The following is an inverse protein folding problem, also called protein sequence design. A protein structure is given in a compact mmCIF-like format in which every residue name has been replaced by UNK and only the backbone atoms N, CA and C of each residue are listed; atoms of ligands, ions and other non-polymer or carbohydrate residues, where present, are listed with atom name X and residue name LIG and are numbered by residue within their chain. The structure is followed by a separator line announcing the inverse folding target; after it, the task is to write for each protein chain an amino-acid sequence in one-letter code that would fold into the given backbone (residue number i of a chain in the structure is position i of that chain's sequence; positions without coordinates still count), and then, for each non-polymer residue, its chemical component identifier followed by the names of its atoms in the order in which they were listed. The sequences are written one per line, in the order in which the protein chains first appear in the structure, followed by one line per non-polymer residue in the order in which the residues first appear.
data_IF_154901983224
#
_entry.id   IF_154901983224
#
_cell.length_a   1.000
_cell.length_b   1.000
_cell.length_c   1.000
_cell.angle_alpha   90.00
_cell.angle_beta   90.00
_cell.angle_gamma   90.00
#
_symmetry.space_group_name_H-M   'P 1'
#
loop_
_entity.id
_entity.type
_entity.pdbx_description
1 polymer ?
#
# COMPACT_ATOMS: atom_id res chain seq x y z
N UNK A 1 -4.18 28.40 7.88
CA UNK A 1 -3.41 27.82 6.75
C UNK A 1 -1.62 27.42 7.14
N UNK A 2 -1.80 27.69 9.03
CA UNK A 2 0.17 27.34 8.98
C UNK A 2 0.17 25.74 9.11
N UNK A 3 -0.60 25.04 9.05
CA UNK A 3 -0.47 23.29 8.81
C UNK A 3 0.02 22.72 8.01
N UNK A 4 -0.13 23.09 6.61
CA UNK A 4 -0.02 22.12 5.29
C UNK A 4 1.42 23.03 4.60
N UNK A 5 2.51 22.28 4.86
CA UNK A 5 3.83 21.94 4.13
C UNK A 5 3.89 21.40 2.65
N UNK A 6 3.73 21.72 1.64
CA UNK A 6 3.49 21.47 0.11
C UNK A 6 5.68 21.61 -0.16
N UNK A 7 6.32 20.37 -0.79
CA UNK A 7 7.01 20.20 -0.96
C UNK A 7 6.91 19.53 -2.53
N UNK A 8 7.67 20.00 -3.62
CA UNK A 8 8.40 19.84 -4.70
C UNK A 8 9.71 19.11 -4.83
N UNK A 9 9.77 18.16 -5.64
CA UNK A 9 10.82 17.50 -5.97
C UNK A 9 11.56 19.26 -7.30
N UNK A 10 12.73 18.89 -7.45
CA UNK A 10 13.33 20.02 -7.94
C UNK A 10 12.81 20.33 -9.74
N UNK A 11 12.12 18.80 -9.96
CA UNK A 11 10.99 18.88 -11.64
C UNK A 11 9.97 19.72 -11.35
N UNK A 12 9.13 19.45 -10.08
CA UNK A 12 7.53 19.98 -10.33
C UNK A 12 7.73 21.52 -9.30
N UNK A 13 8.86 21.51 -8.73
CA UNK A 13 9.44 23.08 -8.16
C UNK A 13 9.53 23.91 -9.52
N UNK A 14 10.28 23.75 -10.62
CA UNK A 14 10.45 24.26 -11.97
C UNK A 14 9.27 24.48 -12.60
N UNK A 15 8.41 23.27 -12.95
CA UNK A 15 7.01 23.10 -13.68
C UNK A 15 6.17 24.21 -13.08
N UNK A 16 5.87 24.12 -11.37
CA UNK A 16 5.04 25.19 -10.31
C UNK A 16 5.84 26.64 -10.66
N UNK A 17 6.40 26.95 -10.58
CA UNK A 17 7.69 28.57 -10.79
C UNK A 17 6.59 28.29 -12.50
N UNK A 18 7.10 27.93 -13.22
CA UNK A 18 6.97 28.69 -14.93
C UNK A 18 5.27 28.45 -14.80
N UNK A 19 4.79 28.35 -14.15
CA UNK A 19 2.71 28.40 -14.35
C UNK A 19 2.16 27.31 -15.31
N UNK A 20 3.39 26.08 -15.56
CA UNK A 20 2.95 24.93 -16.60
C UNK A 20 2.29 23.39 -15.49
N UNK A 21 2.28 23.92 -14.15
CA UNK A 21 1.42 22.75 -13.18
C UNK A 21 0.59 22.37 -13.71
N UNK A 22 0.23 20.94 -13.92
CA UNK A 22 -1.15 20.30 -14.06
C UNK A 22 -1.46 19.35 -13.20
N UNK A 23 -2.41 18.84 -12.28
CA UNK A 23 -3.03 17.80 -11.51
C UNK A 23 -2.74 16.27 -12.45
N UNK A 24 -2.98 16.67 -14.17
CA UNK A 24 -2.72 15.79 -14.72
C UNK A 24 -1.55 15.08 -15.27
N UNK A 25 0.04 15.77 -14.55
CA UNK A 25 1.12 14.61 -14.67
C UNK A 25 1.24 14.22 -13.49
N UNK A 26 0.00 13.98 -12.21
CA UNK A 26 0.24 12.94 -11.32
C UNK A 26 0.16 11.56 -12.23
N UNK A 27 1.29 11.00 -11.82
CA UNK A 27 1.24 9.49 -12.26
C UNK A 27 1.00 8.86 -11.54
N UNK A 28 1.34 8.79 -10.54
CA UNK A 28 1.25 8.12 -9.09
C UNK A 28 0.45 8.97 -7.77
N UNK A 29 -0.16 7.94 -7.23
CA UNK A 29 -0.09 8.22 -5.83
C UNK A 29 0.14 7.66 -5.19
N UNK A 30 1.25 7.79 -4.22
CA UNK A 30 1.54 6.69 -2.91
C UNK A 30 0.57 6.64 -1.93
N UNK A 31 0.50 5.54 -1.40
CA UNK A 31 0.29 5.65 -0.08
C UNK A 31 0.82 4.48 0.67
N UNK A 32 1.83 5.19 2.59
CA UNK A 32 2.13 4.45 2.69
C UNK A 32 1.44 3.94 3.77
N UNK A 33 2.42 2.40 4.74
CA UNK A 33 1.87 1.83 5.41
C UNK A 33 1.51 2.77 7.15
N UNK A 34 0.91 4.06 7.29
CA UNK A 34 1.38 5.25 8.13
C UNK A 34 0.23 4.58 9.38
N UNK A 35 -0.17 3.45 9.42
CA UNK A 35 -1.52 2.88 9.99
C UNK A 35 -2.42 3.92 10.65
N UNK A 36 -2.75 4.68 12.05
CA UNK A 36 -4.01 5.29 12.21
C UNK A 36 -3.63 6.56 11.24
N UNK A 37 -2.82 7.15 11.38
CA UNK A 37 -2.13 8.03 10.55
C UNK A 37 -3.14 8.56 9.18
N UNK A 38 -3.56 7.83 8.58
CA UNK A 38 -3.79 7.53 7.26
C UNK A 38 -5.10 8.13 7.69
N UNK A 39 -5.82 8.65 8.40
CA UNK A 39 -7.24 9.22 8.79
C UNK A 39 -7.02 10.55 8.35
N UNK A 40 -5.89 10.84 9.01
CA UNK A 40 -5.56 12.37 8.96
C UNK A 40 -5.09 13.28 6.82
N UNK A 41 -4.83 11.92 6.46
CA UNK A 41 -5.00 11.55 4.94
C UNK A 41 -6.34 11.99 4.14
N UNK A 42 -7.61 11.08 5.15
CA UNK A 42 -8.80 10.94 4.74
C UNK A 42 -9.30 12.23 4.06
N UNK A 43 -9.12 13.16 4.60
CA UNK A 43 -9.53 14.61 4.01
C UNK A 43 -9.07 14.74 2.60
N UNK A 44 -7.86 14.66 2.46
CA UNK A 44 -7.21 15.02 1.18
C UNK A 44 -7.97 13.91 0.03
N UNK A 45 -7.61 12.74 0.51
CA UNK A 45 -8.46 11.44 -0.43
C UNK A 45 -10.14 11.92 -0.78
N UNK A 46 -10.72 12.75 0.18
CA UNK A 46 -12.09 12.67 0.08
C UNK A 46 -12.45 14.30 -0.83
N UNK A 47 -11.62 14.97 -0.88
CA UNK A 47 -11.40 16.29 -1.63
C UNK A 47 -11.05 15.55 -3.43
N UNK A 48 -10.13 14.86 -3.24
CA UNK A 48 -9.15 14.48 -4.80
C UNK A 48 -10.25 13.72 -5.68
N UNK A 49 -11.41 12.45 -4.32
CA UNK A 49 -12.12 11.68 -5.11
C UNK A 49 -13.63 12.49 -5.48
N UNK A 50 -14.22 13.25 -4.36
CA UNK A 50 -15.57 14.03 -4.84
C UNK A 50 -15.47 15.33 -5.50
N UNK A 51 -14.09 15.89 -5.79
CA UNK A 51 -13.84 16.95 -6.92
C UNK A 51 -12.87 15.82 -8.52
N UNK A 52 -12.59 14.70 -8.64
CA UNK A 52 -12.37 13.90 -9.86
C UNK A 52 -10.74 15.08 -10.05
N UNK A 53 -10.11 14.81 -9.27
CA UNK A 53 -9.26 15.55 -9.31
C UNK A 53 -7.58 15.24 -10.29
N UNK A 54 -7.78 13.84 -9.83
CA UNK A 54 -7.04 12.85 -10.25
C UNK A 54 -7.37 11.95 -11.98
N UNK A 55 -6.28 11.44 -12.23
CA UNK A 55 -6.38 10.50 -13.80
C UNK A 55 -7.53 11.14 -14.84
N UNK A 56 -7.58 12.33 -15.26
CA UNK A 56 -8.81 13.09 -15.70
C UNK A 56 -8.02 12.54 -17.39
N UNK A 57 -6.76 12.95 -17.89
CA UNK A 57 -6.80 12.75 -19.11
C UNK A 57 -6.06 11.24 -19.53
N UNK A 58 -5.41 11.04 -18.38
CA UNK A 58 -4.99 9.69 -18.11
C UNK A 58 -4.81 8.80 -17.04
N UNK A 59 -4.41 7.53 -16.61
CA UNK A 59 -4.76 6.70 -15.83
C UNK A 59 -3.70 6.92 -14.34
N UNK A 60 -4.27 7.01 -13.22
CA UNK A 60 -3.03 7.49 -12.32
C UNK A 60 -2.64 6.23 -11.75
N UNK A 61 -1.57 5.85 -11.28
CA UNK A 61 -1.37 4.14 -10.62
C UNK A 61 -1.45 4.85 -8.54
N UNK A 62 -2.32 4.30 -7.98
CA UNK A 62 -2.58 4.13 -6.77
C UNK A 62 -1.90 2.92 -6.13
N UNK A 63 -0.89 3.58 -5.35
CA UNK A 63 0.16 2.47 -5.01
C UNK A 63 0.10 2.57 -3.58
N UNK A 64 -0.47 0.77 -2.79
CA UNK A 64 -0.72 1.66 -1.74
C UNK A 64 -0.01 0.35 -0.63
N UNK A 65 0.62 0.24 0.45
CA UNK A 65 0.75 -0.23 1.33
C UNK A 65 0.23 -0.06 2.96
N UNK A 66 -0.53 -1.41 3.15
CA UNK A 66 -1.09 -1.39 4.34
C UNK A 66 -2.36 -0.60 4.52
N UNK A 67 -2.33 0.31 4.87
CA UNK A 67 -3.88 1.34 5.14
C UNK A 67 -3.71 2.13 4.03
N UNK A 68 -2.06 2.52 3.17
CA UNK A 68 -2.86 3.25 2.13
C UNK A 68 -3.26 2.17 0.80
N UNK A 69 -2.79 0.93 0.80
CA UNK A 69 -3.76 -0.08 -0.19
C UNK A 69 -4.86 -0.21 0.33
N UNK A 70 -5.29 -0.14 1.60
CA UNK A 70 -6.94 -0.71 2.11
C UNK A 70 -7.56 0.69 1.12
N UNK A 71 -7.06 2.07 1.47
CA UNK A 71 -7.74 2.98 0.98
C UNK A 71 -7.76 3.39 -0.24
N UNK A 72 -6.67 3.04 -1.00
CA UNK A 72 -7.14 2.80 -2.28
C UNK A 72 -7.42 2.03 -3.15
N UNK A 73 -7.80 0.61 -2.32
CA UNK A 73 -8.73 -0.61 -2.70
C UNK A 73 -10.54 -0.11 -2.68
N UNK A 74 -10.58 0.94 -1.38
CA UNK A 74 -11.92 1.83 -1.41
C UNK A 74 -12.47 2.68 -3.09
N UNK A 75 -10.75 3.03 -3.19
CA UNK A 75 -11.35 4.33 -4.21
C UNK A 75 -11.63 3.50 -5.89
N UNK A 76 -11.55 1.90 -6.01
CA UNK A 76 -11.59 1.75 -7.03
C UNK A 76 -13.00 0.82 -6.55
N UNK A 77 -13.64 1.14 -5.47
CA UNK A 77 -15.09 0.72 -5.87
C UNK A 77 -16.15 1.59 -6.77
N UNK A 78 -17.30 0.95 -7.04
CA UNK A 78 -18.23 1.56 -7.70
C UNK A 78 -18.78 2.99 -7.00
N UNK A 79 -18.80 3.24 -5.74
CA UNK A 79 -19.29 3.75 -5.09
C UNK A 79 -18.40 4.70 -4.10
N UNK A 80 -16.95 5.11 -4.37
CA UNK A 80 -15.85 4.84 -3.88
C UNK A 80 -15.51 5.98 -2.76
N UNK A 81 -16.90 7.24 -2.82
CA UNK A 81 -16.75 8.34 -0.89
C UNK A 81 -17.55 7.06 -0.48
N UNK A 82 -18.47 6.39 -0.23
CA UNK A 82 -19.02 5.58 0.28
C UNK A 82 -18.24 4.31 1.06
N UNK A 83 -17.56 3.73 0.40
CA UNK A 83 -16.60 2.40 0.34
C UNK A 83 -15.44 3.22 1.63
N UNK A 84 -14.63 4.41 0.95
CA UNK A 84 -13.93 5.03 1.99
C UNK A 84 -14.24 5.23 2.89
N UNK A 85 -16.03 5.89 3.74
CA UNK A 85 -16.73 6.05 4.44
C UNK A 85 -16.51 5.13 5.41
N UNK A 86 -17.13 4.02 4.61
CA UNK A 86 -17.02 2.72 5.13
C UNK A 86 -16.38 2.04 6.04
N UNK A 87 -14.91 2.26 5.17
CA UNK A 87 -13.64 1.36 5.30
C UNK A 87 -13.14 2.55 6.92
N UNK A 88 -13.01 4.06 6.69
CA UNK A 88 -12.82 4.63 8.07
C UNK A 88 -13.56 4.22 9.06
N UNK A 89 -14.76 4.13 9.10
CA UNK A 89 -15.85 3.54 10.19
C UNK A 89 -15.45 2.42 10.81
N UNK A 90 -14.97 1.17 10.29
CA UNK A 90 -14.90 0.27 10.61
C UNK A 90 -13.44 0.60 11.16
N UNK A 91 -12.73 0.99 10.70
CA UNK A 91 -11.34 0.86 10.97
C UNK A 91 -10.71 1.49 12.82
N UNK A 92 -12.11 3.06 12.35
CA UNK A 92 -11.92 3.18 13.71
C UNK A 92 -12.75 2.78 15.06
N UNK A 93 -13.68 1.96 14.57
CA UNK A 93 -14.28 1.39 15.60
C UNK A 93 -14.06 -0.39 15.89
N UNK A 94 -12.40 -0.66 14.84
CA UNK A 94 -12.42 -1.71 15.46
C UNK A 94 -11.61 -1.75 16.90
N UNK A 95 -11.35 -2.78 17.59
CA UNK A 95 -11.13 -2.30 18.66
C UNK A 95 -10.44 -4.03 18.71
N UNK A 96 -9.48 -4.25 19.34
CA UNK A 96 -8.03 -5.33 19.70
C UNK A 96 -7.50 -5.54 21.40
N UNK A 97 -7.95 -6.82 22.25
CA UNK A 97 -7.47 -6.44 22.96
C UNK A 97 -6.24 -7.34 23.44
N UNK A 98 -5.76 -7.41 24.39
CA UNK A 98 -4.32 -7.68 24.82
C UNK A 98 -4.18 -9.43 24.87
N UNK A 99 -5.76 -10.17 24.57
CA UNK A 99 -5.27 -11.71 24.18
C UNK A 99 -6.17 -12.07 23.08
N UNK A 100 -6.17 -11.17 21.82
CA UNK A 100 -6.59 -11.80 20.55
C UNK A 100 -4.97 -12.08 20.35
N UNK A 101 -5.66 -13.25 19.41
CA UNK A 101 -4.63 -14.24 18.59
C UNK A 101 -4.60 -13.68 17.66
N UNK A 102 -3.15 -13.33 16.43
CA UNK A 102 -3.06 -13.10 15.48
C UNK A 102 -3.78 -13.75 14.52
N UNK A 103 -4.14 -14.90 14.43
CA UNK A 103 -5.76 -15.29 13.77
C UNK A 103 -6.60 -14.62 13.99
N UNK A 104 -7.32 -14.19 15.08
CA UNK A 104 -8.68 -13.88 15.50
C UNK A 104 -8.51 -12.30 14.86
N UNK A 105 -7.38 -11.80 15.12
CA UNK A 105 -6.80 -10.21 14.27
C UNK A 105 -6.97 -10.37 12.67
N UNK A 106 -6.49 -11.44 12.44
CA UNK A 106 -6.48 -11.35 10.92
C UNK A 106 -7.86 -11.80 10.24
N UNK A 107 -8.70 -12.61 11.38
CA UNK A 107 -9.75 -12.97 10.60
C UNK A 107 -11.23 -11.63 10.87
N UNK A 108 -11.07 -10.96 11.87
CA UNK A 108 -11.34 -9.07 12.10
C UNK A 108 -10.84 -8.38 10.42
N UNK A 109 -9.26 -8.58 10.49
CA UNK A 109 -9.22 -7.52 9.52
C UNK A 109 -9.93 -8.13 8.02
N UNK A 110 -10.45 -9.50 7.89
CA UNK A 110 -10.81 -10.17 6.78
C UNK A 110 -12.46 -9.36 6.43
N UNK A 111 -12.79 -9.74 7.62
CA UNK A 111 -14.39 -9.10 7.51
C UNK A 111 -14.49 -7.35 7.86
N UNK A 112 -13.39 -6.71 8.24
CA UNK A 112 -12.97 -4.69 7.88
C UNK A 112 -13.05 -4.94 6.13
N UNK A 113 -11.96 -5.52 5.56
CA UNK A 113 -12.03 -5.35 4.34
C UNK A 113 -13.18 -5.69 3.29
N UNK A 114 -13.50 -7.02 3.63
CA UNK A 114 -14.86 -7.47 3.21
C UNK A 114 -16.34 -6.63 3.53
N UNK A 115 -16.32 -5.41 4.61
CA UNK A 115 -17.56 -4.41 4.43
C UNK A 115 -17.58 -3.43 3.93
N UNK A 116 -16.28 -3.17 2.91
CA UNK A 116 -16.23 -2.04 1.85
C UNK A 116 -15.82 -2.26 0.04
N UNK A 117 -15.58 -3.97 0.41
CA UNK A 117 -15.17 -4.22 -0.57
C UNK A 117 -15.59 -5.53 -0.93
N UNK A 118 -17.09 -5.13 -2.25
CA UNK A 118 -18.29 -6.37 -2.24
C UNK A 118 -17.60 -7.21 -3.44
N UNK A 119 -17.76 -8.58 -3.41
CA UNK A 119 -17.14 -9.20 -3.96
C UNK A 119 -17.69 -8.95 -5.57
N UNK A 120 -18.82 -8.64 -5.62
CA UNK A 120 -19.69 -8.32 -7.01
C UNK A 120 -19.11 -6.99 -7.92
N UNK A 121 -18.02 -6.37 -6.81
CA UNK A 121 -18.02 -5.16 -7.13
C UNK A 121 -16.04 -5.23 -7.86
N UNK A 122 -15.45 -6.54 -7.73
CA UNK A 122 -14.41 -6.33 -7.85
C UNK A 122 -13.82 -6.81 -9.68
N UNK A 123 -15.14 -7.10 -10.17
CA UNK A 123 -15.19 -6.90 -11.98
C UNK A 123 -15.19 -5.34 -12.21
N UNK A 124 -15.64 -4.61 -11.58
CA UNK A 124 -15.76 -3.05 -11.75
C UNK A 124 -14.26 -2.50 -11.44
N UNK A 125 -13.86 -3.09 -10.18
CA UNK A 125 -12.39 -2.57 -9.46
C UNK A 125 -11.56 -2.42 -10.85
N UNK A 126 -11.81 -3.64 -11.51
CA UNK A 126 -10.32 -4.50 -12.37
C UNK A 126 -10.77 -4.30 -13.43
N UNK A 127 -11.47 -3.10 -13.89
CA UNK A 127 -12.16 -2.38 -15.20
C UNK A 127 -12.27 -0.96 -15.19
N UNK A 128 -11.35 -0.23 -14.23
CA UNK A 128 -11.22 1.30 -13.62
C UNK A 128 -10.51 1.75 -14.60
N UNK A 129 -11.23 2.48 -15.31
CA UNK A 129 -10.09 3.69 -16.57
C UNK A 129 -9.67 4.73 -16.02
N UNK A 130 -9.48 5.00 -14.42
CA UNK A 130 -9.34 6.14 -13.93
C UNK A 130 -8.15 5.93 -13.34
N UNK A 131 -8.35 5.00 -12.42
CA UNK A 131 -7.20 4.69 -11.30
C UNK A 131 -6.94 3.26 -11.54
N UNK A 132 -5.50 2.97 -11.50
CA UNK A 132 -5.33 1.52 -11.66
C UNK A 132 -4.19 1.23 -10.27
N UNK A 133 -4.73 0.25 -9.35
CA UNK A 133 -3.87 0.20 -8.17
C UNK A 133 -2.50 -0.90 -8.27
N UNK A 134 -1.87 -0.53 -7.53
CA UNK A 134 -0.23 -1.33 -7.22
C UNK A 134 -0.72 -1.67 -5.49
N UNK A 135 -0.74 -2.58 -4.92
CA UNK A 135 -0.21 -3.72 -3.52
C UNK A 135 0.56 -3.73 -2.95
N UNK A 136 1.12 -3.01 -2.21
CA UNK A 136 2.42 -3.99 -1.93
C UNK A 136 2.55 -4.63 -1.15
N UNK A 137 3.24 -5.73 -0.40
CA UNK A 137 3.19 -6.70 0.37
C UNK A 137 4.35 -7.42 0.22
N UNK A 138 4.76 -8.29 1.47
CA UNK A 138 5.97 -9.21 1.34
C UNK A 138 5.52 -10.53 1.19
N UNK A 139 6.31 -11.54 0.48
CA UNK A 139 6.45 -12.93 1.04
C UNK A 139 7.73 -13.09 2.29
N UNK A 140 7.11 -13.49 3.61
CA UNK A 140 7.79 -13.62 4.46
C UNK A 140 9.07 -15.00 4.57
N UNK A 141 9.65 -14.89 4.18
CA UNK A 141 11.17 -15.79 4.53
C UNK A 141 11.25 -16.86 5.46
N UNK A 142 12.21 -18.32 5.32
CA UNK A 142 12.56 -19.06 6.55
C UNK A 142 11.43 -18.52 8.68
N UNK A 143 12.69 -18.03 9.32
CA UNK A 143 12.16 -17.76 10.54
C UNK A 143 11.07 -16.93 10.63
N UNK A 144 11.23 -15.86 9.66
CA UNK A 144 9.76 -14.69 9.67
C UNK A 144 8.51 -15.10 9.06
N UNK A 145 8.65 -16.52 8.23
CA UNK A 145 7.51 -16.86 8.02
C UNK A 145 6.42 -17.72 8.81
N UNK A 146 7.49 -18.26 9.86
CA UNK A 146 6.67 -18.86 11.30
C UNK A 146 5.56 -18.71 11.27
N UNK A 147 4.40 -19.07 11.94
CA UNK A 147 3.18 -18.38 12.36
C UNK A 147 3.39 -18.85 14.46
N UNK A 148 4.25 -19.36 14.28
CA UNK A 148 5.02 -19.43 16.10
C UNK A 148 5.36 -18.24 16.40
N UNK A 149 4.84 -17.85 17.43
CA UNK A 149 5.05 -16.44 17.72
C UNK A 149 6.68 -15.90 18.44
N UNK A 150 6.95 -16.94 19.13
CA UNK A 150 8.48 -16.58 19.42
C UNK A 150 9.71 -16.97 18.33
N UNK A 151 9.34 -17.73 17.21
CA UNK A 151 10.26 -18.37 15.74
C UNK A 151 10.23 -16.85 15.46
N UNK A 152 9.22 -16.47 15.33
CA UNK A 152 8.68 -15.11 14.16
C UNK A 152 9.70 -14.04 14.74
N UNK A 153 9.47 -14.15 16.08
CA UNK A 153 9.98 -12.85 17.19
C UNK A 153 11.57 -12.91 16.84
N UNK A 154 11.95 -14.18 16.82
CA UNK A 154 13.70 -14.36 16.72
C UNK A 154 14.11 -13.80 14.99
N UNK A 155 13.34 -14.23 14.28
CA UNK A 155 13.39 -14.15 13.03
C UNK A 155 13.93 -12.34 12.58
N UNK A 156 12.43 -11.81 12.98
CA UNK A 156 12.34 -10.44 13.63
C UNK A 156 13.56 -9.58 13.75
N UNK A 157 14.19 -10.23 15.10
CA UNK A 157 15.21 -9.77 15.47
C UNK A 157 16.16 -10.09 14.76
N UNK A 158 16.90 -11.24 14.13
CA UNK A 158 18.18 -11.17 13.11
C UNK A 158 17.51 -10.73 11.81
N UNK A 159 16.15 -10.19 11.28
CA UNK A 159 16.41 -9.25 10.20
C UNK A 159 16.39 -7.45 10.58
N UNK A 160 15.92 -7.37 11.71
CA UNK A 160 16.44 -6.09 12.36
C UNK A 160 18.49 -6.28 12.01
N UNK A 161 18.76 -6.66 13.51
CA UNK A 161 20.32 -6.95 13.08
C UNK A 161 20.80 -6.38 11.44
N UNK A 162 19.90 -7.57 10.56
CA UNK A 162 20.93 -7.75 9.26
C UNK A 162 20.60 -6.27 8.46
N UNK A 163 19.50 -5.94 8.73
CA UNK A 163 19.24 -4.60 8.04
C UNK A 163 20.16 -3.04 8.80
N UNK A 164 20.13 -3.56 9.88
CA UNK A 164 21.29 -2.15 10.65
C UNK A 164 22.61 -2.38 10.11
N UNK A 165 23.21 -3.88 9.62
CA UNK A 165 24.25 -4.18 9.03
C UNK A 165 24.32 -3.48 7.37
N UNK A 166 23.57 -4.44 7.04
CA UNK A 166 23.36 -3.26 5.42
C UNK A 166 21.58 -3.36 4.99
N UNK A 167 20.92 -2.52 4.40
CA UNK A 167 20.14 -2.23 3.98
C UNK A 167 19.02 -3.18 3.21
N UNK A 168 20.36 -3.87 2.38
CA UNK A 168 19.37 -5.08 1.19
C UNK A 168 19.59 -6.44 1.77
N UNK A 169 20.03 -6.43 2.89
CA UNK A 169 19.88 -7.87 3.82
C UNK A 169 18.23 -8.15 4.13
N UNK A 170 17.52 -7.18 4.16
CA UNK A 170 16.34 -7.50 4.27
C UNK A 170 15.74 -8.25 3.26
N UNK A 171 16.02 -8.56 2.30
CA UNK A 171 15.53 -9.40 1.27
C UNK A 171 15.71 -10.79 1.19
N UNK A 172 16.32 -11.13 2.17
CA UNK A 172 17.09 -12.72 2.57
C UNK A 172 15.82 -13.21 3.87
N UNK A 173 15.11 -12.07 3.96
CA UNK A 173 13.88 -12.00 4.84
C UNK A 173 12.25 -12.23 4.32
N UNK A 174 12.57 -11.02 3.38
CA UNK A 174 11.48 -11.13 2.44
C UNK A 174 11.84 -10.99 1.20
N UNK A 175 10.30 -11.29 0.64
CA UNK A 175 10.57 -10.70 -0.88
C UNK A 175 9.22 -10.03 -0.95
N UNK A 176 9.74 -8.48 -1.32
CA UNK A 176 8.75 -7.77 -1.96
C UNK A 176 7.64 -8.25 -3.08
N UNK A 177 6.30 -8.38 -2.83
CA UNK A 177 5.22 -8.51 -3.92
C UNK A 177 4.96 -7.06 -4.39
N UNK A 178 4.52 -7.34 -5.74
CA UNK A 178 3.21 -6.44 -6.33
C UNK A 178 1.99 -6.45 -6.84
N UNK A 179 1.06 -6.24 -6.19
CA UNK A 179 -0.05 -7.12 -6.87
C UNK A 179 -0.56 -6.26 -7.89
N UNK A 180 -0.98 -5.87 -8.61
CA UNK A 180 -1.14 -5.00 -9.63
C UNK A 180 -2.74 -5.44 -10.81
N UNK A 181 -3.16 -4.17 -11.23
CA UNK A 181 -4.32 -4.13 -12.01
C UNK A 181 -3.91 -3.74 -13.18
N UNK A 182 -3.94 -4.11 -14.60
CA UNK A 182 -3.88 -3.60 -15.62
C UNK A 182 -2.74 -4.14 -16.95
N UNK A 183 -2.57 -3.85 -18.23
CA UNK A 183 -2.05 -4.88 -19.04
C UNK A 183 -0.77 -4.77 -19.31
N UNK A 184 0.03 -3.68 -18.43
CA UNK A 184 1.56 -3.93 -17.53
C UNK A 184 1.94 -3.46 -16.08
N UNK A 185 2.89 -4.40 -15.74
CA UNK A 185 3.04 -3.55 -14.61
C UNK A 185 3.40 -2.46 -14.04
N UNK A 186 3.30 -1.77 -13.30
CA UNK A 186 3.73 -0.43 -12.53
C UNK A 186 5.01 0.04 -13.08
N UNK A 187 5.64 0.62 -14.43
CA UNK A 187 6.96 1.28 -14.28
C UNK A 187 8.43 0.57 -13.50
N UNK A 188 7.59 1.33 -12.03
CA UNK A 188 8.81 1.35 -10.95
C UNK A 188 9.12 -0.30 -10.90
N UNK A 189 8.32 -1.02 -11.04
CA UNK A 189 8.65 -2.74 -11.12
C UNK A 189 9.71 -3.13 -11.99
N UNK A 190 9.31 -2.54 -13.30
CA UNK A 190 10.38 -2.80 -14.61
C UNK A 190 11.69 -2.08 -14.53
N UNK A 191 12.19 -1.03 -13.52
CA UNK A 191 13.26 -0.71 -13.30
C UNK A 191 14.63 -1.85 -12.66
N UNK A 192 15.77 -1.78 -12.98
CA UNK A 192 16.60 -3.17 -13.06
C UNK A 192 16.80 -2.96 -11.61
N UNK A 193 16.85 -1.99 -10.93
CA UNK A 193 16.80 -1.73 -9.01
C UNK A 193 16.09 -2.53 -8.28
N UNK A 194 14.34 -2.84 -9.61
CA UNK A 194 13.67 -3.56 -8.24
C UNK A 194 13.88 -4.80 -7.97
N UNK A 195 13.78 -4.92 -6.99
CA UNK A 195 13.99 -6.05 -6.29
C UNK A 195 12.64 -6.79 -5.49
N UNK A 196 11.87 -8.07 -6.66
CA UNK A 196 10.62 -8.02 -5.85
C UNK A 196 9.94 -8.78 -6.69
N UNK A 197 8.99 -9.72 -6.93
CA UNK A 197 7.91 -10.10 -7.94
C UNK A 197 6.49 -8.76 -8.00
N UNK A 198 5.96 -9.27 -9.49
CA UNK A 198 4.71 -8.06 -9.50
C UNK A 198 4.10 -9.48 -9.95
N UNK A 199 2.40 -9.35 -9.55
CA UNK A 199 1.62 -10.40 -10.00
C UNK A 199 0.10 -9.63 -10.32
N UNK A 200 0.06 -10.28 -11.57
CA UNK A 200 -1.45 -9.70 -11.74
C UNK A 200 -2.48 -9.75 -10.72
N UNK A 201 -3.57 -8.82 -10.46
CA UNK A 201 -4.43 -8.87 -9.84
C UNK A 201 -5.67 -9.34 -10.29
N UNK A 202 -6.38 -10.24 -9.76
CA UNK A 202 -7.63 -10.66 -10.17
C UNK A 202 -8.85 -10.89 -9.35
N UNK A 203 -9.70 -11.28 -9.22
CA UNK A 203 -11.23 -11.41 -8.36
C UNK A 203 -11.03 -12.00 -6.91
N UNK A 204 -10.06 -13.23 -7.56
CA UNK A 204 -9.64 -14.15 -6.27
C UNK A 204 -8.38 -13.85 -5.47
N UNK A 205 -7.22 -12.92 -6.26
CA UNK A 205 -6.69 -13.10 -5.31
C UNK A 205 -6.52 -10.67 -4.61
N UNK A 206 -7.82 -10.48 -4.90
CA UNK A 206 -7.84 -8.91 -4.74
C UNK A 206 -7.89 -8.68 -3.21
N UNK A 207 -8.87 -9.19 -2.35
CA UNK A 207 -9.09 -9.20 -0.80
C UNK A 207 -8.02 -9.81 0.24
N UNK A 208 -7.28 -10.80 -0.42
CA UNK A 208 -5.82 -11.26 0.51
C UNK A 208 -4.79 -10.86 -0.33
N UNK A 209 -4.18 -10.03 -1.20
CA UNK A 209 -3.50 -9.00 -1.40
C UNK A 209 -3.71 -7.49 -0.68
N UNK A 210 -5.11 -7.23 -0.73
CA UNK A 210 -5.06 -6.04 0.36
C UNK A 210 -4.98 -6.09 1.60
N UNK A 211 -5.75 -7.35 2.36
CA UNK A 211 -5.21 -8.07 3.50
C UNK A 211 -3.72 -8.13 4.16
N UNK A 212 -3.58 -9.27 3.08
CA UNK A 212 -1.96 -9.44 3.29
C UNK A 212 -1.25 -7.77 3.36
N UNK A 213 -1.65 -6.77 2.73
CA UNK A 213 -0.43 -5.49 2.80
C UNK A 213 -0.43 -4.72 4.07
N UNK A 214 -1.25 -5.17 4.97
CA UNK A 214 -1.85 -4.92 6.60
C UNK A 214 -1.57 -5.74 7.53
N UNK A 215 -1.35 -6.84 7.30
CA UNK A 215 -0.80 -8.06 7.99
C UNK A 215 0.35 -7.81 8.48
N UNK A 216 0.39 -6.61 9.88
CA UNK A 216 1.98 -6.20 10.52
C UNK A 216 2.05 -7.61 11.43
N UNK A 217 3.61 -7.98 10.98
CA UNK A 217 4.14 -9.54 11.41
C UNK A 217 4.32 -9.33 13.21
N UNK A 218 4.04 -10.79 13.98
CA UNK A 218 4.02 -10.96 15.40
C UNK A 218 2.38 -10.66 15.29
N UNK A 219 1.62 -9.25 15.43
CA UNK A 219 0.61 -8.96 15.82
C UNK A 219 -0.81 -9.60 15.02
N UNK A 220 -0.67 -10.05 13.39
CA UNK A 220 -1.12 -10.52 12.81
C UNK A 220 -1.03 -11.50 11.92
N UNK A 221 -1.95 -12.55 11.95
CA UNK A 221 -1.80 -13.71 11.18
C UNK A 221 -1.77 -13.33 10.02
N UNK A 222 -0.60 -14.39 8.96
CA UNK A 222 -0.43 -13.83 8.26
C UNK A 222 -1.09 -14.94 6.79
N UNK A 223 -1.13 -14.09 5.60
CA UNK A 223 -2.09 -14.48 4.34
C UNK A 223 -1.79 -15.59 3.73
N UNK A 224 -1.71 -17.35 3.69
CA UNK A 224 -1.00 -18.20 3.37
C UNK A 224 -1.64 -18.08 1.37
N UNK A 225 -0.60 -18.42 0.70
CA UNK A 225 -0.77 -19.13 -0.63
C UNK A 225 -1.86 -17.99 -1.78
N UNK A 226 -1.21 -16.85 -1.15
CA UNK A 226 -2.36 -16.32 -2.50
C UNK A 226 -2.45 -16.40 -3.54
N UNK A 227 -3.54 -16.85 -4.66
CA UNK A 227 -3.67 -16.88 -5.56
C UNK A 227 -2.53 -16.69 -6.55
N UNK A 228 -1.95 -17.11 -7.59
CA UNK A 228 -1.22 -16.54 -8.89
C UNK A 228 0.02 -16.14 -8.44
N UNK A 229 0.44 -15.89 -7.33
CA UNK A 229 1.48 -15.57 -5.87
C UNK A 229 2.02 -16.96 -5.83
N UNK A 230 3.87 -16.78 -5.11
CA UNK A 230 4.43 -18.25 -4.98
C UNK A 230 3.88 -18.64 -3.51
N UNK A 231 3.59 -20.18 -3.42
CA UNK A 231 3.32 -20.65 -2.03
C UNK A 231 4.46 -19.62 -0.56
N UNK A 232 3.04 -19.68 0.08
CA UNK A 232 3.99 -19.17 1.17
C UNK A 232 3.03 -17.90 1.97
N UNK A 233 3.87 -17.49 3.41
CA UNK A 233 3.07 -16.84 4.09
C UNK A 233 3.35 -15.11 3.76
N UNK A 234 2.22 -14.56 3.53
CA UNK A 234 2.26 -13.00 2.92
C UNK A 234 1.93 -11.85 3.82
N UNK A 235 3.00 -11.35 4.71
CA UNK A 235 2.69 -9.97 5.24
C UNK A 235 3.08 -8.87 4.89
N UNK A 236 2.94 -7.61 5.43
CA UNK A 236 3.76 -6.34 5.64
C UNK A 236 3.75 -5.41 6.58
N UNK A 237 2.34 -4.83 6.60
CA UNK A 237 2.29 -3.82 7.71
C UNK A 237 3.18 -2.76 7.70
N UNK A 238 3.85 -2.29 6.81
CA UNK A 238 4.84 -1.49 6.64
C UNK A 238 6.34 -2.46 6.79
N UNK A 239 6.86 -3.68 6.65
CA UNK A 239 7.65 -4.03 6.76
C UNK A 239 8.75 -3.69 5.79
N UNK A 240 8.47 -3.56 4.53
CA UNK A 240 9.86 -3.08 3.43
C UNK A 240 9.18 -1.86 3.01
N UNK A 241 7.52 -1.19 3.27
CA UNK A 241 6.96 -0.10 2.64
C UNK A 241 6.55 0.59 3.65
N UNK A 242 7.07 1.56 4.82
CA UNK A 242 6.58 1.76 5.39
C UNK A 242 6.27 3.91 5.32
N UNK A 243 7.47 4.13 5.04
CA UNK A 243 7.29 5.22 4.15
C UNK A 243 7.99 5.29 2.27
N UNK A 244 7.90 6.02 1.64
CA UNK A 244 8.76 6.29 -0.10
C UNK A 244 9.82 5.89 0.19
N UNK A 245 10.13 4.85 -0.24
CA UNK A 245 11.43 4.36 0.02
C UNK A 245 12.18 3.66 -1.62
N UNK A 246 11.52 4.27 -2.85
CA UNK A 246 11.78 4.37 -3.93
C UNK A 246 11.30 5.14 -4.83
N UNK A 247 11.50 5.51 -6.03
CA UNK A 247 10.86 6.00 -7.09
C UNK A 247 9.61 5.37 -7.90
N UNK A 248 8.28 6.03 -7.76
CA UNK A 248 7.38 5.33 -7.59
C UNK A 248 6.57 6.01 -9.20
N UNK A 249 7.47 7.35 -10.02
CA UNK A 249 7.41 7.93 -11.46
C UNK A 249 7.04 6.17 -11.85
N UNK A 250 5.97 6.77 -12.99
CA UNK A 250 5.02 5.55 -13.79
C UNK A 250 5.10 5.66 -15.55
N UNK A 251 5.93 6.78 -15.93
CA UNK A 251 5.71 7.76 -16.85
C UNK A 251 7.05 8.78 -17.29
N UNK A 252 7.89 9.02 -18.35
CA UNK A 252 8.54 10.00 -18.21
C UNK A 252 7.81 11.62 -18.04
N UNK A 253 8.50 12.43 -16.92
CA UNK A 253 7.87 13.41 -16.66
C UNK A 253 6.37 13.69 -15.76
N UNK A 254 6.35 12.41 -15.28
CA UNK A 254 5.21 12.09 -14.15
C UNK A 254 5.65 12.27 -12.95
N UNK A 255 4.41 12.99 -12.04
CA UNK A 255 4.86 13.46 -10.42
C UNK A 255 4.35 12.09 -10.18
N UNK A 256 4.87 12.09 -8.50
CA UNK A 256 4.23 11.12 -7.75
C UNK A 256 3.64 12.08 -6.84
N UNK A 257 2.58 11.89 -6.52
CA UNK A 257 1.40 12.82 -5.54
C UNK A 257 2.11 11.91 -4.14
N UNK A 258 2.36 12.57 -2.91
CA UNK A 258 2.43 11.84 -1.32
C UNK A 258 1.97 12.98 -0.74
N UNK A 259 1.43 12.18 0.40
CA UNK A 259 0.94 12.90 2.09
C UNK A 259 1.60 12.52 2.59
N UNK A 260 2.41 13.43 3.52
CA UNK A 260 3.20 13.12 4.69
C UNK A 260 2.92 13.83 5.13
N UNK A 261 2.20 12.75 6.70
CA UNK A 261 2.40 13.71 8.07
C UNK A 261 3.55 14.05 9.05
N UNK A 262 4.78 13.56 8.55
CA UNK A 262 6.24 13.93 9.48
C UNK A 262 6.43 15.26 8.32
N UNK A 263 7.57 15.41 8.97
CA UNK A 263 8.68 16.82 8.28
C UNK A 263 9.67 16.66 7.28
N UNK A 264 10.02 15.02 7.61
CA UNK A 264 11.06 14.10 7.41
C UNK A 264 10.47 13.15 6.34
N UNK A 265 11.44 12.66 5.28
CA UNK A 265 10.77 11.54 4.84
C UNK A 265 12.06 10.32 5.24
N UNK A 266 11.91 9.57 5.48
CA UNK A 266 12.76 8.46 6.25
C UNK A 266 12.79 7.25 5.20
N UNK A 267 13.26 6.61 4.26
CA UNK A 267 13.72 5.33 3.66
C UNK A 267 13.46 4.53 4.84
N UNK A 268 12.20 3.61 4.53
CA UNK A 268 12.40 2.35 5.99
C UNK A 268 11.86 2.49 7.07
N UNK A 269 11.38 1.89 7.69
CA UNK A 269 11.47 1.87 9.34
C UNK A 269 12.26 1.47 9.97
N UNK A 270 13.14 1.04 9.97
CA UNK A 270 14.48 0.36 10.76
C UNK A 270 15.89 1.62 9.94
#
# INVERSE_FOLDING_TARGET
MQNIRIRAGRLAYEQIRDGGFNLDRIGSYFGPAGGPRWLVASGFDLTLLKEGLLGRTLPVWLVGASAGAWRFAAWLQPEPVKSYLALREAYISANYGRKDTPGAILQSLTTLISSYIEDDALPFALTNKRYRLAILTCRMKHLIASERPWVQKAGFILSFLANALHPSLIHYFAERVVFYYGSRPPDFCLQKEFRGRFIPLSEINFKSAVIASGAIPIAVGGVRDIFGAPDGIYRDGGFLDYHINQDYTTRNDGLTLFFHHQERIIPGWM
#
